data_IF_229745768757
#
_entry.id   IF_229745768757
#
_cell.length_a   1.000
_cell.length_b   1.000
_cell.length_c   1.000
_cell.angle_alpha   90.00
_cell.angle_beta   90.00
_cell.angle_gamma   90.00
#
_symmetry.space_group_name_H-M   'P 1'
#
loop_
_entity.id
_entity.type
_entity.pdbx_description
1 polymer ?
#
# COMPACT_ATOMS: atom_id res chain seq x y z
N UNK A 1 -0.25 -3.90 -0.62
CA UNK A 1 -0.17 -5.95 -0.67
C UNK A 1 1.05 -6.57 -0.36
N UNK A 2 2.54 -6.50 -0.87
CA UNK A 2 3.52 -6.96 -0.41
C UNK A 2 4.24 -6.78 0.81
N UNK A 3 3.68 -5.48 1.50
CA UNK A 3 3.85 -5.28 3.01
C UNK A 3 3.28 -6.40 3.88
N UNK A 4 1.68 -6.55 3.48
CA UNK A 4 0.80 -7.70 4.03
C UNK A 4 1.16 -8.90 4.36
N UNK A 5 1.69 -9.36 3.20
CA UNK A 5 2.01 -10.48 2.42
C UNK A 5 3.04 -10.91 3.49
N UNK A 6 3.89 -10.18 3.63
CA UNK A 6 5.62 -9.94 4.89
C UNK A 6 5.35 -10.23 6.11
N UNK A 7 3.91 -9.08 6.26
CA UNK A 7 3.93 -9.56 7.99
C UNK A 7 3.19 -10.91 8.07
N UNK A 8 2.15 -11.13 7.68
CA UNK A 8 1.49 -12.64 7.32
C UNK A 8 2.22 -13.56 7.61
N UNK A 9 3.51 -13.39 6.58
CA UNK A 9 4.20 -14.65 6.82
C UNK A 9 4.97 -14.44 8.11
N UNK A 10 5.65 -13.46 8.57
CA UNK A 10 6.07 -13.75 9.70
C UNK A 10 5.49 -14.13 10.55
N UNK A 11 4.30 -13.68 10.99
CA UNK A 11 3.51 -13.75 12.18
C UNK A 11 3.14 -15.28 11.89
N UNK A 12 2.60 -15.73 10.85
CA UNK A 12 2.57 -17.25 10.67
C UNK A 12 3.48 -18.49 11.38
N UNK A 13 4.69 -17.95 10.38
CA UNK A 13 5.39 -18.40 10.87
C UNK A 13 5.94 -18.93 12.45
N UNK A 14 5.82 -17.39 13.10
CA UNK A 14 5.75 -17.35 14.28
C UNK A 14 4.68 -18.52 15.25
N UNK A 15 3.40 -18.43 14.76
CA UNK A 15 2.32 -19.22 15.29
C UNK A 15 3.08 -20.75 15.03
N UNK A 16 3.26 -21.08 13.90
CA UNK A 16 3.85 -22.56 13.49
C UNK A 16 4.95 -22.41 14.13
N UNK A 17 6.02 -22.12 14.94
CA UNK A 17 7.14 -22.68 16.11
C UNK A 17 6.68 -22.86 17.44
N UNK A 18 5.77 -22.06 17.73
CA UNK A 18 4.74 -22.40 19.14
C UNK A 18 4.48 -23.84 19.42
N UNK A 19 4.37 -24.22 20.66
CA UNK A 19 3.76 -25.65 20.99
C UNK A 19 1.99 -24.89 21.20
N UNK A 20 1.43 -26.28 21.31
CA UNK A 20 -0.18 -26.22 21.24
C UNK A 20 -0.59 -25.51 21.80
N UNK A 21 -0.15 -25.58 22.87
CA UNK A 21 -0.89 -24.68 23.86
C UNK A 21 -0.66 -23.34 24.13
N UNK A 22 0.75 -22.67 23.76
CA UNK A 22 1.00 -21.23 23.66
C UNK A 22 0.34 -21.03 22.55
N UNK A 23 0.45 -21.55 21.00
CA UNK A 23 -0.53 -21.38 19.92
C UNK A 23 -1.71 -20.94 20.41
N UNK A 24 -2.56 -21.74 20.80
CA UNK A 24 -3.82 -21.57 21.44
C UNK A 24 -4.18 -20.03 21.58
N UNK A 25 -3.49 -19.24 23.19
CA UNK A 25 -3.42 -18.63 23.55
C UNK A 25 -3.25 -17.36 22.60
N UNK A 26 -2.05 -17.23 21.73
CA UNK A 26 -1.40 -16.42 21.18
C UNK A 26 -2.08 -16.13 19.80
N UNK A 27 -2.53 -16.95 19.32
CA UNK A 27 -3.34 -17.39 18.15
C UNK A 27 -4.10 -15.71 17.91
N UNK A 28 -4.91 -15.73 18.22
CA UNK A 28 -6.18 -14.46 18.73
C UNK A 28 -5.59 -13.34 18.61
N UNK A 29 -5.00 -13.07 19.51
CA UNK A 29 -3.80 -11.37 19.43
C UNK A 29 -2.91 -11.15 18.21
N UNK A 30 -1.85 -12.67 18.08
CA UNK A 30 -1.48 -12.26 16.88
C UNK A 30 -1.97 -11.99 15.42
N UNK A 31 -3.27 -12.53 15.24
CA UNK A 31 -4.23 -12.25 14.09
C UNK A 31 -4.49 -10.95 13.86
N UNK A 32 -4.82 -10.45 15.52
CA UNK A 32 -5.49 -9.15 15.86
C UNK A 32 -4.16 -7.91 15.15
N UNK A 33 -3.10 -8.40 15.72
CA UNK A 33 -1.65 -7.26 15.78
C UNK A 33 -1.56 -7.20 13.96
N UNK A 34 -1.47 -8.97 13.41
CA UNK A 34 -1.42 -8.93 11.70
C UNK A 34 -2.50 -8.01 11.64
N UNK A 35 -4.04 -7.88 12.05
CA UNK A 35 -4.66 -7.31 10.91
C UNK A 35 -4.64 -5.67 11.04
N UNK A 36 -4.33 -5.09 12.23
CA UNK A 36 -4.10 -3.89 12.63
C UNK A 36 -2.83 -3.03 11.90
N UNK A 37 -1.57 -4.32 11.32
CA UNK A 37 -0.55 -3.42 11.10
C UNK A 37 -0.40 -3.63 9.29
N UNK A 38 -1.34 -4.47 8.74
CA UNK A 38 -2.18 -4.65 7.43
C UNK A 38 -2.99 -3.22 7.44
N UNK A 39 -3.72 -2.68 7.70
CA UNK A 39 -4.36 -1.51 8.24
C UNK A 39 -3.86 -0.24 8.50
N UNK A 40 -2.62 -0.37 9.07
CA UNK A 40 -2.28 0.92 9.79
C UNK A 40 -1.30 1.31 8.79
N UNK A 41 -1.09 0.70 7.46
CA UNK A 41 -0.08 1.40 6.44
C UNK A 41 -0.88 2.58 6.01
N UNK A 42 -2.10 2.70 6.37
CA UNK A 42 -2.86 4.40 5.62
C UNK A 42 -2.44 5.34 6.85
N UNK A 43 -1.67 5.30 7.93
CA UNK A 43 -1.82 6.30 9.04
C UNK A 43 -0.38 6.30 9.30
N UNK A 44 0.62 7.74 9.58
CA UNK A 44 1.80 7.64 10.17
C UNK A 44 1.94 7.46 11.84
N UNK A 45 2.15 5.87 11.86
CA UNK A 45 2.00 5.56 13.54
C UNK A 45 3.35 5.93 14.00
N UNK A 46 3.71 6.01 15.28
CA UNK A 46 4.57 5.51 16.18
C UNK A 46 4.92 4.69 16.63
N UNK A 47 6.28 4.39 16.88
CA UNK A 47 6.40 3.18 17.88
C UNK A 47 6.11 3.70 19.13
N UNK A 48 5.62 3.37 20.13
CA UNK A 48 6.22 3.44 21.36
C UNK A 48 7.93 3.86 21.71
N UNK A 49 8.10 4.92 22.39
CA UNK A 49 9.59 4.69 22.16
C UNK A 49 10.51 3.82 23.02
N UNK A 50 9.80 3.40 23.96
CA UNK A 50 9.90 2.11 25.23
C UNK A 50 9.35 0.64 24.84
N UNK A 51 10.02 -0.25 24.96
CA UNK A 51 10.07 -1.60 24.39
C UNK A 51 9.33 -2.52 25.56
N UNK A 52 9.14 -1.68 26.68
CA UNK A 52 8.19 -1.93 27.47
C UNK A 52 6.76 -1.31 27.90
N UNK A 53 6.54 -0.78 27.13
CA UNK A 53 5.26 -0.28 26.65
C UNK A 53 4.70 -0.60 25.45
N UNK A 54 5.54 -0.94 24.84
CA UNK A 54 5.26 -2.40 23.22
C UNK A 54 4.89 -3.34 23.88
N UNK A 55 5.60 -4.02 24.93
CA UNK A 55 5.43 -5.46 25.57
C UNK A 55 4.33 -5.29 26.58
N UNK A 56 3.95 -4.33 27.20
CA UNK A 56 2.61 -3.97 27.62
C UNK A 56 1.47 -4.05 26.99
N UNK A 57 1.29 -3.80 25.75
CA UNK A 57 0.44 -4.17 24.90
C UNK A 57 0.02 -4.84 24.26
N UNK A 58 1.19 -5.90 24.05
CA UNK A 58 1.26 -7.19 23.66
C UNK A 58 1.29 -8.08 24.89
N UNK A 59 0.76 -7.89 26.00
CA UNK A 59 0.05 -8.76 27.17
C UNK A 59 -1.58 -9.37 26.72
N UNK A 60 -1.26 -10.75 26.97
CA UNK A 60 -2.55 -10.77 26.95
C UNK A 60 -4.01 -10.04 27.70
N UNK A 61 -3.89 -9.78 28.84
CA UNK A 61 -4.84 -8.91 29.52
C UNK A 61 -5.71 -7.92 27.84
N UNK A 62 -4.72 -7.29 27.26
CA UNK A 62 -4.93 -6.77 26.04
C UNK A 62 -5.71 -7.11 24.73
N UNK A 63 -6.20 -7.96 24.74
CA UNK A 63 -6.91 -8.90 23.98
C UNK A 63 -8.63 -8.81 23.57
N UNK A 64 -9.16 -8.07 24.64
CA UNK A 64 -10.50 -7.32 24.52
C UNK A 64 -10.36 -6.24 23.32
N UNK A 65 -8.95 -5.23 24.23
CA UNK A 65 -9.11 -3.89 23.15
C UNK A 65 -9.05 -4.20 21.70
N UNK A 66 -7.76 -5.00 21.64
CA UNK A 66 -7.63 -5.65 20.36
C UNK A 66 -8.12 -5.95 19.76
N UNK A 67 -9.68 -6.77 20.08
CA UNK A 67 -10.89 -7.55 19.76
C UNK A 67 -11.39 -6.19 18.95
N UNK A 68 -11.81 -5.21 20.06
CA UNK A 68 -12.83 -4.37 19.83
C UNK A 68 -12.00 -2.83 18.80
N UNK A 69 -10.90 -3.00 18.44
CA UNK A 69 -9.56 -2.45 17.62
C UNK A 69 -9.85 -2.84 16.61
N UNK A 70 -9.98 -3.97 16.15
CA UNK A 70 -10.17 -4.73 15.03
C UNK A 70 -11.65 -4.92 14.45
N UNK A 71 -12.62 -5.01 15.25
CA UNK A 71 -14.21 -5.02 14.91
C UNK A 71 -14.63 -3.49 14.10
N UNK A 72 -14.12 -2.48 14.88
CA UNK A 72 -14.28 -1.11 14.67
C UNK A 72 -13.09 -0.71 13.07
N UNK A 73 -12.23 -1.55 13.04
CA UNK A 73 -11.02 -1.33 11.35
C UNK A 73 -11.96 -1.95 10.47
N UNK A 74 -12.23 -2.99 10.69
CA UNK A 74 -13.54 -4.01 10.06
C UNK A 74 -14.51 -3.21 9.62
N UNK A 75 -15.18 -2.49 9.88
CA UNK A 75 -16.23 -2.07 9.94
C UNK A 75 -16.27 -0.44 9.42
N UNK A 76 -15.02 -0.02 9.41
CA UNK A 76 -14.86 1.20 8.66
C UNK A 76 -13.97 0.92 7.20
N UNK A 77 -13.94 -0.44 7.31
CA UNK A 77 -13.21 -1.42 5.49
C UNK A 77 -13.85 -0.49 4.63
N UNK A 78 -13.60 -0.17 3.47
CA UNK A 78 -14.64 0.10 2.43
C UNK A 78 -14.33 -0.83 1.97
N UNK A 79 -15.96 -1.24 1.76
CA UNK A 79 -16.48 -2.08 0.56
C UNK A 79 -16.94 -2.05 -0.51
N UNK A 80 -17.36 -2.82 -1.25
CA UNK A 80 -17.82 -2.64 -2.84
C UNK A 80 -18.65 -1.84 -2.83
N UNK A 81 -18.71 -0.49 -2.96
CA UNK A 81 -20.06 0.27 -3.41
C UNK A 81 -21.08 -0.36 -4.42
N UNK A 82 -22.37 0.57 -4.54
CA UNK A 82 -22.90 0.10 -5.65
C UNK A 82 -22.85 0.79 -6.73
N UNK A 83 -22.11 2.45 -6.66
CA UNK A 83 -22.14 3.15 -7.52
C UNK A 83 -20.72 2.57 -8.10
N UNK A 84 -20.17 2.18 -7.42
CA UNK A 84 -18.90 1.84 -8.00
C UNK A 84 -19.04 0.99 -9.16
N UNK A 85 -20.12 -0.22 -8.80
CA UNK A 85 -20.32 -1.73 -9.50
C UNK A 85 -20.83 -0.51 -11.18
N UNK A 86 -21.96 0.01 -10.72
CA UNK A 86 -22.55 0.77 -11.66
C UNK A 86 -21.30 1.38 -12.74
N UNK A 87 -20.44 2.70 -12.09
CA UNK A 87 -19.43 3.22 -13.23
C UNK A 87 -18.66 1.94 -13.59
N UNK A 88 -18.29 1.24 -12.96
CA UNK A 88 -17.38 -0.03 -13.71
C UNK A 88 -18.04 -0.68 -14.72
N UNK A 89 -19.03 -1.19 -14.57
CA UNK A 89 -20.41 -1.71 -15.64
C UNK A 89 -20.50 -0.90 -16.97
N UNK A 90 -21.34 0.23 -17.13
CA UNK A 90 -20.90 1.33 -17.66
C UNK A 90 -19.99 1.55 -18.39
N UNK A 91 -18.66 1.27 -17.93
CA UNK A 91 -17.35 1.50 -18.29
C UNK A 91 -16.79 0.63 -19.51
N UNK A 92 -16.93 -0.88 -19.01
CA UNK A 92 -16.95 -1.80 -19.65
C UNK A 92 -17.78 -2.15 -20.76
N UNK A 93 -19.13 -1.71 -20.41
CA UNK A 93 -20.15 -1.56 -21.68
C UNK A 93 -19.92 -0.45 -22.79
N UNK A 94 -19.44 0.71 -22.35
CA UNK A 94 -18.82 1.92 -23.55
C UNK A 94 -17.91 1.48 -23.78
N UNK A 95 -16.64 0.28 -22.96
CA UNK A 95 -15.73 0.34 -24.53
C UNK A 95 -15.58 -0.91 -25.27
N UNK A 96 -16.46 -2.02 -24.61
CA UNK A 96 -17.17 -2.76 -25.29
C UNK A 96 -17.85 -2.62 -27.09
N UNK A 97 -18.95 -1.74 -27.25
CA UNK A 97 -19.13 -1.08 -27.91
C UNK A 97 -18.06 -0.28 -28.78
N UNK A 98 -17.68 0.52 -28.24
CA UNK A 98 -16.42 1.09 -28.88
C UNK A 98 -15.56 0.01 -29.76
N UNK A 99 -15.06 -1.07 -28.83
CA UNK A 99 -14.96 -2.13 -29.44
C UNK A 99 -15.17 -2.91 -30.98
N UNK A 100 -17.34 -2.94 -30.32
CA UNK A 100 -17.78 -4.16 -31.56
C UNK A 100 -17.92 -2.77 -32.58
N UNK A 101 -18.03 -1.02 -32.22
CA UNK A 101 -18.15 -0.28 -33.51
C UNK A 101 -16.63 -0.75 -34.23
N UNK A 102 -15.73 -0.29 -33.88
CA UNK A 102 -14.38 -0.15 -34.64
C UNK A 102 -14.11 -1.39 -35.69
N UNK A 103 -14.88 -2.15 -35.41
CA UNK A 103 -14.80 -4.02 -36.11
C UNK A 103 -16.18 -4.05 -37.13
N UNK A 104 -17.35 -3.56 -36.78
CA UNK A 104 -18.15 -3.48 -37.48
C UNK A 104 -18.61 -2.09 -37.82
N UNK A 105 -18.47 -0.95 -37.74
CA UNK A 105 -19.17 0.24 -38.20
C UNK A 105 -17.72 0.79 -39.73
N UNK A 106 -16.42 -0.11 -39.54
CA UNK A 106 -15.49 0.40 -40.24
C UNK A 106 -15.20 0.32 -41.66
N UNK A 107 -16.99 0.73 -42.53
CA UNK A 107 -17.07 0.69 -43.91
C UNK A 107 -17.13 1.50 -44.24
N UNK A 108 -17.64 2.70 -43.79
CA UNK A 108 -17.41 4.71 -44.42
C UNK A 108 -16.42 5.37 -43.80
N UNK A 109 -15.91 5.62 -42.59
CA UNK A 109 -15.47 6.32 -41.72
C UNK A 109 -13.80 5.54 -40.90
N UNK A 110 -12.98 6.64 -40.81
CA UNK A 110 -12.05 6.33 -40.01
C UNK A 110 -11.66 7.06 -38.13
N UNK A 111 -13.16 7.46 -38.07
CA UNK A 111 -13.38 7.91 -36.30
C UNK A 111 -13.43 6.73 -35.65
N UNK A 112 -14.36 5.64 -35.61
CA UNK A 112 -14.53 4.91 -34.87
C UNK A 112 -12.94 3.81 -34.82
N UNK A 113 -12.20 4.01 -35.42
CA UNK A 113 -11.13 3.25 -35.63
C UNK A 113 -10.10 4.06 -34.60
N UNK A 114 -10.13 5.48 -34.69
CA UNK A 114 -9.52 6.31 -33.56
C UNK A 114 -9.79 6.29 -32.10
N UNK A 115 -11.06 6.23 -31.89
CA UNK A 115 -11.30 6.54 -30.17
C UNK A 115 -11.16 4.97 -29.54
N UNK A 116 -10.80 3.67 -30.51
CA UNK A 116 -10.43 2.58 -29.81
C UNK A 116 -8.90 3.03 -29.25
N UNK A 117 -8.13 3.48 -29.29
CA UNK A 117 -6.48 3.52 -29.36
C UNK A 117 -6.37 4.70 -27.63
N UNK A 118 -7.76 5.59 -27.85
CA UNK A 118 -7.93 6.45 -26.70
C UNK A 118 -8.46 5.86 -25.44
N UNK A 119 -9.53 5.06 -26.28
CA UNK A 119 -10.08 3.85 -24.92
C UNK A 119 -9.03 3.14 -24.12
N UNK A 120 -8.47 2.59 -25.19
CA UNK A 120 -7.50 1.26 -24.66
C UNK A 120 -6.57 2.13 -23.22
N UNK A 121 -6.08 3.17 -23.82
CA UNK A 121 -5.25 4.08 -22.75
C UNK A 121 -5.88 4.21 -21.02
N UNK A 122 -7.41 4.73 -21.54
CA UNK A 122 -7.50 4.27 -19.66
C UNK A 122 -7.93 3.18 -19.62
N UNK A 123 -7.43 1.84 -19.80
CA UNK A 123 -8.00 0.40 -19.35
C UNK A 123 -7.18 0.50 -18.13
N UNK A 124 -6.07 0.97 -17.92
CA UNK A 124 -4.89 0.71 -16.74
C UNK A 124 -5.87 1.13 -15.48
N UNK A 125 -6.86 2.10 -15.41
CA UNK A 125 -7.52 2.15 -14.29
C UNK A 125 -8.16 0.93 -13.96
N UNK A 126 -8.75 0.02 -14.02
CA UNK A 126 -9.34 -1.13 -13.84
C UNK A 126 -8.85 -1.88 -13.19
N UNK A 127 -7.20 -2.33 -13.23
CA UNK A 127 -6.67 -3.19 -12.06
C UNK A 127 -6.23 -2.55 -11.14
N UNK A 128 -6.44 -1.14 -11.25
CA UNK A 128 -5.73 0.02 -9.86
C UNK A 128 -6.95 -0.16 -9.27
N UNK A 129 -8.13 0.07 -9.55
CA UNK A 129 -9.25 0.70 -9.01
C UNK A 129 -9.69 -1.01 -8.20
N UNK A 130 -9.43 -1.87 -8.85
CA UNK A 130 -9.88 -3.41 -8.65
C UNK A 130 -9.05 -3.70 -7.68
N UNK A 131 -7.67 -3.00 -7.60
CA UNK A 131 -6.26 -3.22 -6.96
C UNK A 131 -6.62 -2.60 -4.97
N UNK A 132 -7.11 -1.45 -5.28
CA UNK A 132 -7.35 -0.35 -4.05
C UNK A 132 -8.83 -0.76 -3.43
N UNK A 133 -9.79 -2.15 -4.31
CA UNK A 133 -10.86 -2.62 -3.23
C UNK A 133 -10.60 -3.91 -2.71
N UNK A 134 -9.43 -4.95 -4.03
CA UNK A 134 -9.05 -5.80 -3.28
C UNK A 134 -8.03 -6.23 -1.83
N UNK A 135 -7.05 -5.12 -2.21
CA UNK A 135 -6.68 -4.93 -0.83
C UNK A 135 -6.87 -4.35 0.27
N UNK A 136 -8.20 -3.56 -0.46
CA UNK A 136 -8.96 -3.20 1.09
C UNK A 136 -8.60 -1.15 1.53
N UNK A 137 -9.27 -0.48 1.37
CA UNK A 137 -8.57 0.43 1.99
C UNK A 137 -9.60 1.16 2.95
N UNK A 138 -9.30 1.99 3.88
CA UNK A 138 -10.40 2.25 5.31
C UNK A 138 -11.21 3.73 4.55
N UNK A 139 -12.85 3.76 4.40
CA UNK A 139 -13.92 4.77 4.18
C UNK A 139 -13.56 5.97 4.28
N UNK A 140 -13.06 6.12 5.93
CA UNK A 140 -12.79 7.78 6.14
C UNK A 140 -11.50 8.10 6.30
N UNK A 141 -11.55 9.34 6.78
CA UNK A 141 -9.73 9.83 6.56
C UNK A 141 -9.16 9.52 8.48
N UNK A 142 -10.48 9.88 9.27
CA UNK A 142 -10.17 9.34 10.77
C UNK A 142 -10.20 7.91 10.88
N UNK A 143 -10.57 7.16 10.16
CA UNK A 143 -11.23 5.49 10.70
C UNK A 143 -9.98 5.00 11.25
N UNK A 144 -9.07 5.12 11.45
CA UNK A 144 -7.88 4.23 12.25
C UNK A 144 -7.52 5.17 13.01
N UNK A 145 -7.40 6.74 13.20
CA UNK A 145 -7.59 7.09 14.41
C UNK A 145 -8.80 7.18 15.38
N UNK A 146 -9.53 7.12 14.85
CA UNK A 146 -11.29 7.09 16.01
C UNK A 146 -10.86 5.67 16.43
N UNK A 147 -10.43 4.31 15.96
CA UNK A 147 -10.41 2.71 16.07
C UNK A 147 -9.07 3.10 17.18
N UNK A 148 -8.20 3.81 17.38
CA UNK A 148 -7.27 3.89 18.49
C UNK A 148 -7.48 4.38 19.72
N UNK A 149 -8.66 5.78 19.52
CA UNK A 149 -9.43 6.23 20.45
C UNK A 149 -10.66 5.85 21.20
N UNK A 150 -10.23 4.15 21.24
CA UNK A 150 -11.13 3.30 21.91
C UNK A 150 -10.64 3.33 23.52
N UNK A 151 -11.47 4.48 24.25
CA UNK A 151 -12.13 3.81 25.90
C UNK A 151 -11.72 2.18 26.08
N UNK A 152 -11.56 2.02 26.96
CA UNK A 152 -11.82 0.67 27.52
C UNK A 152 -13.06 0.95 27.45
N UNK A 153 -14.22 -0.25 27.05
CA UNK A 153 -15.59 -0.23 27.08
C UNK A 153 -15.77 -1.07 28.73
N UNK A 154 -16.23 -0.52 29.75
CA UNK A 154 -16.68 -0.59 30.87
C UNK A 154 -17.38 -1.19 30.62
N UNK A 155 -17.25 -2.57 31.03
CA UNK A 155 -18.22 -3.71 31.06
C UNK A 155 -18.88 -3.75 32.52
N UNK A 156 -19.03 -2.32 33.28
CA UNK A 156 -18.65 -2.22 34.59
C UNK A 156 -20.13 -1.24 35.30
N UNK A 157 -21.22 -1.87 33.94
CA UNK A 157 -22.48 -1.09 35.12
C UNK A 157 -22.90 -2.37 36.02
N UNK A 158 -22.12 -2.93 36.74
CA UNK A 158 -22.46 -3.72 37.53
C UNK A 158 -22.08 -3.15 38.90
N UNK A 159 -22.86 -2.71 39.49
CA UNK A 159 -22.45 -2.26 41.28
C UNK A 159 -21.20 -3.00 42.04
N UNK A 160 -19.87 -2.82 42.03
CA UNK A 160 -19.11 -2.42 43.12
C UNK A 160 -19.03 -4.09 44.02
N UNK A 161 -18.58 -4.82 44.04
CA UNK A 161 -17.67 -6.03 44.58
C UNK A 161 -16.45 -5.70 44.57
N UNK A 162 -15.80 -5.53 45.97
CA UNK A 162 -14.56 -6.24 46.10
C UNK A 162 -13.65 -6.72 45.87
N UNK A 163 -13.16 -6.83 44.80
CA UNK A 163 -11.67 -7.54 44.71
C UNK A 163 -10.41 -6.92 44.11
N UNK A 164 -9.18 -6.92 44.53
CA UNK A 164 -8.07 -6.12 44.67
C UNK A 164 -7.23 -6.81 43.57
N UNK A 165 -7.78 -6.88 42.41
CA UNK A 165 -7.04 -6.73 41.13
C UNK A 165 -6.98 -5.46 40.25
N UNK A 166 -5.63 -5.20 40.74
CA UNK A 166 -5.16 -3.79 40.03
C UNK A 166 -4.80 -3.63 38.56
N UNK A 167 -5.73 -3.77 37.88
CA UNK A 167 -5.83 -3.73 36.57
C UNK A 167 -4.97 -2.44 35.84
N UNK A 168 -3.92 -2.69 34.91
CA UNK A 168 -2.86 -1.60 34.60
C UNK A 168 -3.73 -0.13 34.10
N UNK A 169 -3.81 0.78 34.87
CA UNK A 169 -4.82 1.76 34.49
C UNK A 169 -3.53 2.75 33.73
N UNK A 170 -4.07 2.63 32.08
CA UNK A 170 -3.15 4.18 31.62
C UNK A 170 -3.64 5.37 31.90
N UNK A 171 -3.28 5.97 32.93
CA UNK A 171 -3.95 6.97 33.42
C UNK A 171 -3.47 8.52 32.26
N UNK A 172 -4.47 8.36 31.41
CA UNK A 172 -4.08 9.59 30.18
C UNK A 172 -5.30 9.34 29.11
N UNK A 173 -5.07 10.82 28.84
CA UNK A 173 -5.87 10.69 27.68
C UNK A 173 -5.76 10.00 26.47
N UNK A 174 -4.11 9.33 26.30
CA UNK A 174 -3.27 9.44 25.01
C UNK A 174 -3.94 7.64 25.10
N UNK A 175 -4.32 7.34 23.87
CA UNK A 175 -4.48 6.16 23.11
C UNK A 175 -3.03 5.40 23.40
N UNK A 176 -3.15 4.34 23.71
CA UNK A 176 -1.29 3.49 23.78
C UNK A 176 -1.08 3.40 22.09
N UNK A 177 -1.52 3.63 21.48
CA UNK A 177 -0.61 3.80 19.76
C UNK A 177 -0.74 5.18 19.96
N UNK A 178 -0.02 6.17 19.44
CA UNK A 178 -0.25 7.89 18.59
C UNK A 178 0.25 7.83 17.61
N UNK A 179 -0.41 8.49 17.06
CA UNK A 179 -0.57 8.72 15.11
C UNK A 179 0.42 10.02 15.57
N UNK A 180 1.39 10.51 14.18
CA UNK A 180 2.05 11.08 14.39
C UNK A 180 1.73 12.66 13.72
N UNK A 181 1.05 13.44 14.35
CA UNK A 181 0.45 14.29 14.36
C UNK A 181 1.98 15.83 14.27
N UNK A 182 1.84 16.44 13.34
CA UNK A 182 3.26 17.53 13.34
C UNK A 182 4.33 17.67 14.48
N UNK A 183 5.23 17.41 13.62
CA UNK A 183 7.06 18.01 13.99
C UNK A 183 6.56 19.42 14.21
N UNK A 184 6.47 19.71 15.29
CA UNK A 184 6.63 21.41 15.41
C UNK A 184 7.83 21.96 15.94
N UNK A 185 9.37 21.09 14.99
CA UNK A 185 10.44 21.64 15.65
C UNK A 185 10.55 22.47 14.11
N UNK A 186 10.84 23.58 14.53
CA UNK A 186 11.48 24.62 13.14
C UNK A 186 12.63 24.40 12.40
N UNK A 187 13.38 23.63 12.46
CA UNK A 187 14.68 22.82 12.09
C UNK A 187 14.02 21.84 11.07
N UNK A 188 13.26 21.44 10.54
CA UNK A 188 12.61 20.03 9.87
C UNK A 188 11.38 21.00 8.98
N UNK A 189 11.48 22.39 8.81
CA UNK A 189 10.61 22.98 7.78
C UNK A 189 11.28 23.49 6.77
N UNK A 190 10.99 24.00 5.72
CA UNK A 190 11.23 25.29 4.86
C UNK A 190 10.52 25.42 3.70
N UNK A 191 10.50 26.36 3.53
CA UNK A 191 9.26 27.57 2.77
C UNK A 191 7.97 27.09 3.40
N UNK A 192 7.44 26.86 5.42
CA UNK A 192 6.26 26.45 5.45
C UNK A 192 6.27 24.63 5.20
N UNK A 193 7.11 23.92 4.60
CA UNK A 193 6.52 22.70 4.26
C UNK A 193 7.68 21.85 4.89
N UNK A 194 7.42 20.78 5.44
CA UNK A 194 7.96 19.53 6.11
C UNK A 194 8.51 18.87 5.71
N UNK A 195 9.84 18.64 5.77
CA UNK A 195 10.84 17.82 5.55
C UNK A 195 9.69 16.64 5.37
N UNK A 196 9.54 15.97 6.41
CA UNK A 196 8.28 14.45 6.23
C UNK A 196 7.46 14.23 5.26
N UNK A 197 6.73 15.70 5.12
CA UNK A 197 5.56 15.78 3.88
C UNK A 197 4.68 15.03 3.97
N UNK A 198 4.54 13.68 3.05
CA UNK A 198 3.53 13.17 2.33
C UNK A 198 3.58 12.17 3.56
N UNK A 199 4.48 11.62 4.01
CA UNK A 199 4.54 10.63 5.56
C UNK A 199 3.47 11.25 6.57
N UNK A 200 3.73 12.44 6.77
CA UNK A 200 2.29 12.54 8.00
C UNK A 200 0.95 12.92 7.03
N UNK A 201 0.60 12.85 5.86
CA UNK A 201 -0.73 12.91 5.36
C UNK A 201 -1.04 11.51 5.67
N UNK A 202 -2.80 11.28 5.76
CA UNK A 202 -3.86 10.10 6.05
C UNK A 202 -3.97 9.62 4.47
N UNK A 203 -4.16 8.13 4.78
CA UNK A 203 -4.69 7.86 2.95
C UNK A 203 -3.89 7.09 2.43
N UNK A 204 -3.85 6.15 1.67
CA UNK A 204 -3.42 5.38 0.67
C UNK A 204 -2.83 6.00 -0.28
N UNK A 205 -3.21 6.91 -0.70
CA UNK A 205 -2.21 7.34 -2.07
C UNK A 205 -0.74 7.66 -1.76
N UNK A 206 -0.47 7.88 -0.06
CA UNK A 206 0.20 8.56 0.73
C UNK A 206 1.27 6.98 1.54
N UNK A 207 0.92 5.81 1.09
CA UNK A 207 1.87 4.98 1.53
C UNK A 207 3.35 4.77 0.94
N UNK A 208 3.12 5.46 -0.74
CA UNK A 208 4.84 5.30 -0.44
C UNK A 208 5.48 5.85 0.18
N UNK A 209 5.34 7.05 0.71
CA UNK A 209 6.19 8.05 1.75
C UNK A 209 6.79 6.75 3.20
N UNK A 210 5.98 6.22 3.54
CA UNK A 210 5.63 5.33 4.88
C UNK A 210 6.62 4.11 4.60
N UNK A 211 7.43 3.78 3.53
CA UNK A 211 7.48 2.00 3.40
C UNK A 211 8.85 1.73 4.49
N UNK A 212 9.41 3.09 4.99
CA UNK A 212 10.50 2.70 5.91
C UNK A 212 9.80 2.66 8.01
N UNK A 213 9.14 3.70 7.31
CA UNK A 213 8.46 3.82 9.19
C UNK A 213 7.73 2.72 9.31
N UNK A 214 6.85 2.95 8.58
CA UNK A 214 6.24 1.62 8.50
C UNK A 214 6.87 0.05 8.75
N UNK A 215 7.94 -0.28 8.17
CA UNK A 215 8.61 -1.35 8.32
C UNK A 215 9.03 -1.74 9.51
N UNK A 216 9.70 -0.22 10.37
CA UNK A 216 10.14 -0.67 11.32
C UNK A 216 9.47 -0.38 12.35
N UNK A 217 7.93 0.40 12.55
CA UNK A 217 6.83 0.04 13.39
C UNK A 217 6.73 -1.60 13.38
N UNK A 218 6.15 -1.97 12.12
CA UNK A 218 5.70 -3.65 12.18
C UNK A 218 6.93 -4.69 12.42
N UNK A 219 8.42 -4.20 12.09
CA UNK A 219 9.37 -4.93 12.75
C UNK A 219 9.31 -4.56 14.09
N UNK A 220 9.05 -3.62 14.89
CA UNK A 220 9.30 -3.99 16.63
C UNK A 220 7.98 -4.63 16.86
N UNK A 221 6.93 -4.47 16.25
CA UNK A 221 5.30 -5.17 17.06
C UNK A 221 5.51 -6.90 16.71
N UNK A 222 6.86 -7.15 15.43
CA UNK A 222 7.01 -8.56 15.43
C UNK A 222 7.80 -9.18 16.28
N UNK A 223 8.85 -8.47 16.59
CA UNK A 223 9.87 -8.39 17.11
C UNK A 223 9.43 -8.64 18.65
N UNK A 224 8.80 -8.03 19.31
CA UNK A 224 8.23 -8.15 20.59
C UNK A 224 6.71 -8.60 21.07
N UNK A 225 6.53 -9.23 19.95
CA UNK A 225 5.75 -10.53 19.97
C UNK A 225 6.33 -11.99 19.93
N UNK A 226 7.16 -12.03 19.05
CA UNK A 226 8.21 -12.96 18.95
C UNK A 226 9.04 -13.10 20.62
N UNK A 227 9.51 -11.87 21.36
CA UNK A 227 10.05 -12.35 22.31
C UNK A 227 8.66 -12.87 23.62
N UNK A 228 8.05 -12.31 23.73
CA UNK A 228 6.88 -12.28 24.55
C UNK A 228 6.68 -13.89 24.55
N UNK A 229 6.05 -14.59 22.79
CA UNK A 229 5.70 -15.51 22.91
C UNK A 229 7.05 -16.61 23.29
N UNK A 230 8.01 -16.71 23.14
CA UNK A 230 9.39 -17.76 23.37
C UNK A 230 9.08 -17.61 24.82
N UNK A 231 9.47 -16.30 25.57
CA UNK A 231 9.52 -16.35 27.04
C UNK A 231 8.50 -17.24 27.80
N UNK A 232 7.46 -17.23 27.33
CA UNK A 232 6.20 -18.05 27.85
C UNK A 232 5.92 -19.25 27.54
N UNK A 233 6.45 -19.55 26.48
CA UNK A 233 7.07 -21.00 25.76
C UNK A 233 7.54 -22.13 26.58
N UNK A 234 8.73 -21.10 27.01
CA UNK A 234 9.74 -21.55 27.80
C UNK A 234 10.00 -21.64 29.39
N UNK A 235 8.40 -20.41 29.85
CA UNK A 235 7.90 -21.28 31.18
C UNK A 235 7.00 -22.26 31.21
N UNK A 236 6.19 -22.48 29.97
CA UNK A 236 5.39 -23.39 30.12
C UNK A 236 6.37 -25.05 29.91
N UNK A 237 7.44 -24.76 29.20
CA UNK A 237 8.23 -25.91 29.73
C UNK A 237 8.72 -26.33 31.06
N UNK A 238 9.13 -25.46 31.67
CA UNK A 238 9.41 -25.51 32.76
C UNK A 238 8.64 -25.63 33.70
N UNK A 239 7.51 -25.28 33.50
CA UNK A 239 6.51 -26.11 34.80
C UNK A 239 6.22 -27.33 34.41
N UNK A 240 5.59 -28.05 32.78
CA UNK A 240 5.98 -28.84 32.53
C UNK A 240 6.37 -30.12 32.82
N UNK A 241 7.77 -29.18 32.73
CA UNK A 241 9.09 -30.72 33.13
C UNK A 241 8.80 -30.94 34.85
N UNK A 242 8.68 -29.53 35.73
CA UNK A 242 8.59 -29.85 37.39
C UNK A 242 7.78 -30.53 37.20
N UNK A 243 6.60 -30.33 36.89
CA UNK A 243 5.14 -31.53 37.06
C UNK A 243 5.09 -32.71 36.73
N UNK A 244 6.19 -33.07 35.42
CA UNK A 244 6.03 -34.72 35.20
C UNK A 244 7.43 -35.31 35.97
N UNK A 245 8.65 -34.01 37.30
CA UNK A 245 9.03 -34.63 37.77
C UNK A 245 8.40 -34.74 39.77
N UNK A 246 7.60 -33.80 39.28
CA UNK A 246 7.08 -33.94 40.70
C UNK A 246 5.54 -35.67 40.34
N UNK A 247 5.05 -35.48 39.53
CA UNK A 247 4.35 -37.16 39.20
C UNK A 247 4.94 -37.85 39.07
N UNK A 248 6.35 -37.86 38.84
CA UNK A 248 7.40 -39.33 38.87
C UNK A 248 8.59 -39.34 40.66
N UNK A 249 8.15 -38.65 41.15
CA UNK A 249 8.38 -38.49 42.60
C UNK A 249 7.75 -38.17 44.17
N UNK A 250 7.12 -39.01 43.86
CA UNK A 250 5.92 -39.58 45.27
C UNK A 250 6.99 -39.77 46.06
N UNK A 251 7.25 -39.13 46.68
CA UNK A 251 8.10 -39.15 48.00
C UNK A 251 9.24 -38.34 48.04
N UNK A 252 9.51 -37.55 48.70
CA UNK A 252 10.92 -37.02 49.61
C UNK A 252 11.65 -35.41 49.22
N UNK A 253 10.94 -34.24 49.38
CA UNK A 253 12.01 -33.21 50.19
C UNK A 253 12.43 -32.28 49.49
N UNK A 254 12.05 -31.09 49.32
CA UNK A 254 12.51 -29.95 49.88
C UNK A 254 13.57 -29.64 48.85
N UNK A 255 14.10 -28.67 48.08
CA UNK A 255 14.79 -27.66 48.35
C UNK A 255 14.02 -25.92 47.91
N UNK A 256 14.09 -24.74 49.18
CA UNK A 256 13.85 -23.50 48.74
C UNK A 256 14.64 -23.02 48.12
N UNK A 257 14.21 -22.15 46.74
CA UNK A 257 14.15 -21.21 45.86
C UNK A 257 14.72 -20.27 46.51
N UNK A 258 15.69 -19.78 46.45
CA UNK A 258 15.73 -18.17 47.67
C UNK A 258 15.05 -16.98 46.63
N UNK A 259 14.32 -16.42 47.05
CA UNK A 259 13.54 -15.11 46.01
C UNK A 259 14.46 -14.45 45.48
N UNK A 260 15.73 -14.20 46.06
CA UNK A 260 17.20 -13.41 45.75
C UNK A 260 17.84 -13.74 44.21
N UNK A 261 17.50 -14.73 43.38
CA UNK A 261 17.92 -14.95 42.24
C UNK A 261 17.05 -14.88 41.39
N UNK A 262 15.36 -14.31 41.00
CA UNK A 262 14.93 -14.34 40.46
C UNK A 262 14.93 -12.80 40.02
N UNK A 263 15.63 -11.88 40.94
CA UNK A 263 16.09 -10.47 40.73
C UNK A 263 16.94 -9.90 39.57
N UNK A 264 17.45 -10.46 39.61
CA UNK A 264 18.90 -10.59 38.50
C UNK A 264 18.76 -10.95 36.92
N UNK A 265 17.58 -11.34 36.88
CA UNK A 265 17.39 -10.99 35.15
C UNK A 265 17.23 -9.75 34.76
N UNK A 266 18.51 -8.86 35.16
CA UNK A 266 18.97 -7.66 34.37
C UNK A 266 18.40 -7.40 33.12
N UNK A 267 17.49 -6.70 32.82
CA UNK A 267 16.83 -6.39 31.20
C UNK A 267 18.16 -5.14 30.89
N UNK A 268 19.21 -6.41 30.17
CA UNK A 268 19.89 -5.80 29.51
C UNK A 268 19.79 -4.86 28.11
N UNK A 269 19.88 -3.21 28.44
CA UNK A 269 19.10 -2.83 27.33
C UNK A 269 17.53 -2.57 26.88
N UNK A 270 16.86 -1.67 27.72
CA UNK A 270 15.97 -1.06 26.40
C UNK A 270 16.39 -0.60 25.36
N UNK A 271 16.40 -1.44 24.46
CA UNK A 271 16.79 -0.59 22.90
C UNK A 271 15.43 0.45 22.06
N UNK A 272 16.00 1.66 22.66
CA UNK A 272 14.72 2.30 21.72
C UNK A 272 14.84 2.28 20.55
N UNK A 273 13.51 2.08 20.31
CA UNK A 273 13.22 1.70 18.65
C UNK A 273 13.53 3.07 18.01
N UNK A 274 14.34 3.78 17.33
CA UNK A 274 14.06 4.84 16.73
C UNK A 274 13.57 5.07 15.48
N UNK A 275 12.66 5.51 15.30
CA UNK A 275 11.50 6.00 14.41
C UNK A 275 11.45 5.83 12.99
N UNK A 276 12.78 6.48 12.74
CA UNK A 276 13.76 6.53 11.44
C UNK A 276 14.94 6.34 11.48
N UNK A 277 14.72 4.47 11.14
CA UNK A 277 15.86 3.45 10.91
C UNK A 277 17.17 4.06 10.31
N UNK A 278 18.60 4.06 10.40
CA UNK A 278 19.12 4.32 9.21
C UNK A 278 19.19 3.49 8.46
N UNK A 279 19.79 3.89 6.78
CA UNK A 279 20.01 2.74 5.81
C UNK A 279 20.66 1.90 5.90
N UNK A 280 21.81 1.39 7.01
CA UNK A 280 22.37 0.70 7.05
C UNK A 280 21.61 -0.60 8.08
N UNK A 281 20.46 -0.29 8.58
CA UNK A 281 19.95 -1.09 9.62
C UNK A 281 18.37 -2.07 8.44
N UNK A 282 18.72 -1.22 7.62
CA UNK A 282 17.12 -2.09 6.64
C UNK A 282 17.75 -3.14 6.02
N UNK A 283 16.81 -4.09 5.98
CA UNK A 283 17.35 -5.30 5.62
C UNK A 283 16.92 -5.30 3.84
N UNK A 284 17.66 -6.03 3.29
CA UNK A 284 17.31 -5.97 1.34
C UNK A 284 16.03 -6.29 0.98
N UNK A 285 15.22 -7.37 1.90
CA UNK A 285 14.40 -7.54 1.78
C UNK A 285 13.05 -6.36 1.61
N UNK A 286 12.93 -5.03 2.21
CA UNK A 286 12.68 -4.01 2.07
C UNK A 286 12.66 -3.51 0.92
N UNK A 287 14.07 -3.06 0.76
CA UNK A 287 14.48 -2.79 -0.92
C UNK A 287 13.40 -3.81 -2.01
N UNK A 288 13.77 -5.15 -2.26
CA UNK A 288 13.11 -5.85 -2.80
C UNK A 288 11.86 -5.41 -3.28
N UNK A 289 11.04 -5.36 -2.06
CA UNK A 289 9.68 -4.92 -2.25
C UNK A 289 9.22 -3.36 -2.92
N UNK A 290 10.24 -2.65 -2.88
CA UNK A 290 9.95 -1.27 -3.65
C UNK A 290 10.10 -1.80 -5.18
N UNK A 291 11.28 -2.77 -5.07
CA UNK A 291 11.58 -2.57 -6.71
C UNK A 291 10.27 -3.63 -7.28
N UNK A 292 9.93 -4.94 -6.37
CA UNK A 292 9.21 -5.09 -7.20
C UNK A 292 7.38 -4.49 -7.48
N UNK A 293 7.07 -3.76 -6.28
CA UNK A 293 5.85 -2.84 -6.65
C UNK A 293 6.48 -1.61 -7.82
N UNK A 294 7.53 -1.20 -7.99
CA UNK A 294 7.61 -0.47 -8.99
C UNK A 294 7.77 -0.99 -9.89
N UNK A 295 8.05 -2.66 -10.49
CA UNK A 295 8.64 -3.29 -11.83
C UNK A 295 6.33 -3.60 -12.01
N UNK A 296 5.60 -4.12 -10.88
CA UNK A 296 4.26 -3.91 -11.38
C UNK A 296 3.60 -2.86 -11.26
N UNK A 297 3.97 -1.38 -10.83
CA UNK A 297 3.36 -0.48 -11.18
C UNK A 297 4.05 0.22 -12.88
N UNK A 298 5.13 0.27 -13.20
CA UNK A 298 5.44 0.54 -14.06
C UNK A 298 5.06 -0.42 -15.53
N UNK A 299 4.61 -1.70 -15.61
CA UNK A 299 3.51 -3.13 -16.15
C UNK A 299 2.57 -2.21 -16.37
N UNK A 300 1.60 -1.43 -15.61
CA UNK A 300 0.19 -1.37 -15.27
C UNK A 300 0.56 -0.19 -16.41
N UNK A 301 1.60 0.75 -15.80
CA UNK A 301 1.16 2.39 -16.67
C UNK A 301 1.68 1.55 -18.21
N UNK A 302 2.66 1.36 -18.52
CA UNK A 302 3.42 1.28 -19.79
C UNK A 302 2.49 0.17 -20.65
N UNK A 303 1.71 -1.03 -20.10
CA UNK A 303 1.32 -1.95 -20.47
C UNK A 303 0.19 -1.45 -21.15
N UNK A 304 -0.78 -0.43 -20.84
CA UNK A 304 -2.12 0.33 -21.25
C UNK A 304 -1.13 1.29 -22.30
N UNK A 305 -0.82 1.85 -22.06
CA UNK A 305 0.46 3.25 -22.83
C UNK A 305 1.09 2.80 -23.84
N UNK A 306 1.71 2.26 -23.70
CA UNK A 306 2.37 1.28 -24.68
C UNK A 306 1.75 0.57 -25.81
N UNK A 307 0.27 0.16 -25.29
CA UNK A 307 -0.44 -0.86 -26.03
C UNK A 307 -1.05 0.43 -27.17
N UNK A 308 -1.25 1.80 -26.84
CA UNK A 308 -2.59 2.60 -26.99
C UNK A 308 -1.16 3.72 -28.30
N UNK A 309 0.28 3.75 -27.49
CA UNK A 309 1.20 4.13 -28.64
C UNK A 309 1.40 3.06 -29.84
N UNK A 310 1.40 1.75 -29.63
CA UNK A 310 1.34 1.13 -30.77
C UNK A 310 0.46 1.21 -31.72
N UNK A 311 -0.50 1.18 -31.43
CA UNK A 311 -1.64 1.09 -32.05
C UNK A 311 -1.84 2.21 -32.66
N UNK A 312 -1.87 3.92 -32.07
CA UNK A 312 -1.61 4.60 -33.18
C UNK A 312 -0.33 5.09 -34.02
N UNK A 313 0.68 4.23 -33.44
CA UNK A 313 1.59 4.48 -34.35
C UNK A 313 1.95 3.38 -35.48
N UNK A 314 0.78 2.38 -35.38
CA UNK A 314 1.54 1.15 -36.48
C UNK A 314 0.19 1.83 -37.53
N UNK A 315 -0.56 2.29 -36.96
CA UNK A 315 -1.65 2.93 -37.56
C UNK A 315 -1.34 3.64 -38.95
N UNK A 316 -2.01 3.19 -39.83
CA UNK A 316 -1.33 4.47 -41.32
C UNK A 316 -1.83 5.99 -41.09
N UNK A 317 -1.21 7.11 -41.48
CA UNK A 317 0.28 6.80 -42.03
C UNK A 317 1.58 6.09 -41.76
N UNK A 318 0.95 6.22 -40.20
CA UNK A 318 2.16 5.23 -39.59
C UNK A 318 3.42 6.54 -39.20
N UNK A 319 3.69 6.09 -37.78
CA UNK A 319 4.59 7.27 -36.93
C UNK A 319 4.43 7.71 -35.60
N UNK A 320 4.87 9.01 -35.01
CA UNK A 320 4.72 9.91 -33.97
C UNK A 320 3.94 10.65 -34.87
N UNK A 321 2.85 11.04 -34.53
CA UNK A 321 1.84 12.61 -34.89
C UNK A 321 1.23 12.57 -33.88
N UNK A 322 0.48 13.28 -33.62
CA UNK A 322 -0.30 14.28 -32.61
C UNK A 322 -0.73 12.68 -31.19
N UNK A 323 -1.55 11.90 -31.93
CA UNK A 323 -1.65 10.86 -31.02
C UNK A 323 -1.03 10.21 -30.33
N UNK A 324 -0.07 9.21 -31.08
CA UNK A 324 1.46 8.71 -30.64
C UNK A 324 1.90 9.35 -29.79
N UNK A 325 2.47 10.45 -29.91
CA UNK A 325 3.16 11.95 -29.22
C UNK A 325 2.73 11.84 -28.07
N UNK A 326 1.03 12.50 -27.62
CA UNK A 326 0.28 12.48 -26.97
C UNK A 326 0.48 11.67 -25.95
N UNK A 327 -0.05 10.40 -26.01
CA UNK A 327 0.37 8.79 -25.16
C UNK A 327 1.65 8.48 -25.21
N UNK A 328 2.93 9.11 -25.56
CA UNK A 328 4.22 8.40 -25.36
C UNK A 328 4.51 10.42 -24.06
N UNK A 329 4.35 11.25 -24.47
CA UNK A 329 4.11 12.18 -23.01
C UNK A 329 3.27 11.79 -22.06
N UNK A 330 2.32 11.28 -22.00
CA UNK A 330 1.71 11.05 -20.95
C UNK A 330 2.58 10.16 -20.15
N UNK A 331 2.95 8.86 -20.55
CA UNK A 331 3.81 7.70 -19.96
C UNK A 331 4.81 8.36 -19.68
N UNK A 332 5.54 9.58 -20.51
CA UNK A 332 6.76 10.15 -19.71
C UNK A 332 6.51 10.71 -18.41
N UNK A 333 5.67 12.00 -18.60
CA UNK A 333 5.23 12.76 -17.53
C UNK A 333 5.08 12.10 -15.94
N UNK A 334 4.04 10.60 -16.88
CA UNK A 334 3.36 9.57 -15.34
C UNK A 334 4.99 9.40 -14.93
N UNK A 335 5.95 8.28 -15.79
CA UNK A 335 7.70 7.83 -15.05
C UNK A 335 8.42 9.19 -14.08
N UNK A 336 8.27 10.16 -14.85
CA UNK A 336 8.96 11.32 -14.12
C UNK A 336 8.65 11.77 -12.79
N UNK A 337 6.91 11.92 -12.81
CA UNK A 337 6.62 11.94 -11.50
C UNK A 337 7.00 11.14 -10.56
N UNK A 338 6.77 9.64 -10.82
CA UNK A 338 6.70 8.51 -9.83
C UNK A 338 8.02 8.75 -10.20
N UNK A 339 9.51 8.89 -10.46
CA UNK A 339 10.92 8.30 -9.83
C UNK A 339 10.93 10.17 -9.61
N UNK A 340 10.54 11.21 -9.20
CA UNK A 340 10.20 12.41 -8.54
C UNK A 340 9.53 12.21 -7.37
N UNK A 341 8.83 11.40 -6.89
CA UNK A 341 8.24 11.04 -5.67
C UNK A 341 8.90 10.06 -4.90
N UNK A 342 9.60 9.34 -6.07
CA UNK A 342 10.29 7.67 -4.89
C UNK A 342 11.64 8.31 -4.75
N UNK A 343 12.21 9.35 -5.31
CA UNK A 343 13.61 9.77 -4.69
C UNK A 343 13.39 11.11 -3.42
N UNK A 344 12.36 11.56 -3.28
CA UNK A 344 11.89 12.34 -2.64
C UNK A 344 11.63 11.99 -1.38
N UNK A 345 11.03 10.46 -1.31
CA UNK A 345 10.64 9.79 0.13
C UNK A 345 11.87 9.36 0.33
N UNK A 346 12.94 8.97 -0.40
CA UNK A 346 14.13 8.18 0.07
C UNK A 346 15.10 9.32 1.14
N UNK A 347 15.03 10.60 0.05
CA UNK A 347 15.56 12.06 0.02
C UNK A 347 15.23 12.44 2.01
N UNK A 348 13.76 12.14 2.02
CA UNK A 348 12.75 12.75 2.77
C UNK A 348 13.16 11.88 4.31
N UNK A 349 13.25 10.83 3.99
CA UNK A 349 13.72 9.58 5.15
C UNK A 349 15.28 9.83 5.50
N UNK A 350 15.95 10.08 4.77
CA UNK A 350 17.44 10.52 5.11
C UNK A 350 17.80 11.83 5.44
N UNK A 351 16.95 12.63 5.57
CA UNK A 351 16.86 14.23 6.23
C UNK A 351 16.36 13.48 7.64
N UNK A 352 15.58 13.08 7.70
CA UNK A 352 14.53 12.80 9.08
C UNK A 352 15.50 11.40 10.30
N UNK A 353 16.35 10.84 9.52
CA UNK A 353 17.14 9.44 10.02
C UNK A 353 18.29 10.12 10.75
N UNK A 354 19.03 11.72 10.31
CA UNK A 354 20.48 12.39 10.57
C UNK A 354 20.26 12.85 11.91
N UNK A 355 20.79 13.03 12.99
CA UNK A 355 20.51 13.67 14.21
C UNK A 355 20.47 15.23 13.90
N UNK A 356 19.74 15.91 15.13
CA UNK A 356 19.26 17.04 14.55
C UNK A 356 20.65 18.28 14.31
N UNK A 357 21.35 17.94 13.21
CA UNK A 357 22.54 19.46 13.09
C UNK A 357 22.26 19.95 12.26
N UNK A 358 22.42 21.67 12.86
CA UNK A 358 22.31 22.92 12.30
C UNK A 358 22.17 23.20 10.57
N UNK A 359 23.23 22.29 10.01
CA UNK A 359 23.28 22.38 8.95
C UNK A 359 23.18 21.28 7.64
N UNK A 360 23.87 19.66 7.90
CA UNK A 360 23.99 18.63 7.23
C UNK A 360 22.30 17.95 6.80
N UNK A 361 21.18 17.61 7.56
CA UNK A 361 19.75 17.75 6.89
C UNK A 361 19.15 18.39 5.95
N UNK A 362 19.49 20.01 6.56
CA UNK A 362 18.99 21.32 5.21
C UNK A 362 18.86 21.00 3.99
N UNK A 363 19.95 20.37 3.42
CA UNK A 363 19.68 20.38 2.22
C UNK A 363 19.24 18.94 1.52
N UNK A 364 19.21 17.61 1.68
CA UNK A 364 18.67 16.78 1.87
C UNK A 364 17.02 16.98 1.90
N UNK A 365 17.03 17.57 3.29
CA UNK A 365 15.22 17.63 3.71
C UNK A 365 14.87 18.83 2.12
N UNK A 366 15.62 19.72 1.85
CA UNK A 366 15.52 20.96 0.70
C UNK A 366 15.12 20.23 -1.13
N UNK A 367 16.07 19.28 -1.08
CA UNK A 367 15.76 18.83 -2.46
C UNK A 367 14.92 17.32 -2.42
N UNK A 368 14.39 17.11 -1.10
CA UNK A 368 13.14 16.33 -0.74
C UNK A 368 11.96 17.23 -1.38
N UNK A 369 11.91 18.05 -0.84
CA UNK A 369 10.79 18.88 -0.87
C UNK A 369 10.64 19.57 -2.59
N UNK A 370 11.91 19.87 -3.07
CA UNK A 370 11.58 20.48 -4.13
C UNK A 370 11.24 19.29 -5.27
N UNK A 371 11.99 17.93 -5.03
CA UNK A 371 11.35 16.94 -6.11
C UNK A 371 10.15 16.45 -5.60
N UNK A 372 9.48 16.67 -4.65
CA UNK A 372 8.33 15.96 -4.42
C UNK A 372 7.36 17.33 -4.73
N UNK A 373 7.51 18.46 -4.78
CA UNK A 373 6.43 19.91 -5.25
C UNK A 373 6.37 19.14 -6.77
N UNK A 374 7.81 19.40 -7.14
CA UNK A 374 8.36 19.30 -8.60
C UNK A 374 7.37 17.75 -9.35
N UNK A 375 7.36 16.66 -8.49
CA UNK A 375 6.77 15.53 -8.78
C UNK A 375 5.49 15.87 -8.40
N UNK A 376 4.77 16.33 -7.86
CA UNK A 376 3.43 16.32 -7.52
C UNK A 376 2.85 17.60 -9.11
N UNK A 377 3.80 18.77 -9.14
CA UNK A 377 3.14 19.41 -10.25
C UNK A 377 3.03 18.79 -11.87
N UNK A 378 4.23 17.89 -11.97
CA UNK A 378 3.89 16.80 -12.97
C UNK A 378 3.22 16.26 -13.02
N UNK A 379 2.82 15.14 -11.77
CA UNK A 379 1.54 14.82 -11.82
C UNK A 379 0.09 15.39 -12.10
N UNK A 380 -0.38 16.71 -11.74
CA UNK A 380 -1.19 17.43 -12.55
C UNK A 380 -0.99 18.00 -13.58
N UNK A 381 -0.04 18.25 -14.43
CA UNK A 381 0.12 18.69 -15.67
C UNK A 381 -0.17 17.43 -16.20
N UNK A 382 -0.02 15.79 -16.04
CA UNK A 382 0.25 14.69 -16.56
C UNK A 382 -1.38 14.45 -16.48
N UNK A 383 -2.42 14.43 -15.33
CA UNK A 383 -3.64 14.31 -15.39
C UNK A 383 -4.17 15.35 -16.10
N UNK A 384 -3.78 16.52 -16.05
CA UNK A 384 -4.56 17.30 -17.42
C UNK A 384 -4.41 17.20 -18.75
N UNK A 385 -3.31 17.01 -19.23
CA UNK A 385 -2.83 16.34 -20.50
C UNK A 385 -3.46 15.35 -20.98
N UNK A 386 -3.89 14.47 -20.15
CA UNK A 386 -4.52 13.31 -20.55
C UNK A 386 -6.04 13.36 -20.81
N UNK A 387 -6.58 14.40 -20.23
CA UNK A 387 -8.05 14.83 -20.44
C UNK A 387 -7.81 15.95 -21.24
N UNK A 388 -7.11 16.57 -21.41
CA UNK A 388 -7.16 17.46 -22.92
C UNK A 388 -6.64 17.01 -24.26
N UNK A 389 -5.89 15.38 -24.16
CA UNK A 389 -5.46 14.94 -24.96
C UNK A 389 -6.82 13.87 -25.39
N UNK A 390 -7.77 13.91 -24.73
CA UNK A 390 -8.52 12.84 -24.84
C UNK A 390 -9.75 14.08 -25.44
N UNK A 391 -9.97 15.19 -25.02
CA UNK A 391 -10.79 15.91 -25.60
C UNK A 391 -11.07 16.29 -27.15
N UNK A 392 -9.20 16.55 -27.09
CA UNK A 392 -9.00 17.17 -28.68
C UNK A 392 -9.03 15.59 -29.50
N UNK A 393 -9.25 14.58 -29.18
CA UNK A 393 -9.64 13.29 -29.58
C UNK A 393 -10.83 13.53 -30.02
N UNK A 394 -11.56 13.97 -29.24
CA UNK A 394 -13.02 13.89 -29.40
C UNK A 394 -13.73 14.88 -30.50
N UNK A 395 -13.11 16.15 -30.23
CA UNK A 395 -13.92 17.18 -31.16
C UNK A 395 -13.03 17.09 -32.58
N UNK A 396 -12.24 16.32 -32.60
CA UNK A 396 -11.51 16.28 -34.14
C UNK A 396 -9.78 17.18 -34.63
N UNK A 397 -9.91 17.65 -33.28
CA UNK A 397 -8.38 18.67 -33.30
C UNK A 397 -6.98 17.45 -33.78
N UNK A 398 -6.94 16.34 -33.63
CA UNK A 398 -6.35 15.65 -34.68
C UNK A 398 -6.45 15.51 -35.94
N UNK A 399 -7.32 15.71 -36.36
CA UNK A 399 -7.44 14.84 -37.85
C UNK A 399 -7.41 16.29 -38.88
N UNK A 400 -6.99 17.36 -38.37
CA UNK A 400 -5.77 17.95 -39.12
C UNK A 400 -4.63 17.48 -39.40
N UNK A 401 -4.22 17.72 -41.25
CA UNK A 401 -3.42 17.28 -42.04
C UNK A 401 -2.01 17.05 -41.42
N UNK A 402 -1.71 18.02 -40.79
CA UNK A 402 -0.47 18.45 -39.72
C UNK A 402 -0.40 16.87 -38.77
N UNK A 403 -1.00 16.93 -38.08
CA UNK A 403 -1.67 15.44 -36.99
C UNK A 403 -1.77 14.36 -37.85
N UNK A 404 -2.89 14.11 -38.59
CA UNK A 404 -3.10 13.33 -39.29
C UNK A 404 -1.68 12.47 -40.20
N UNK A 405 -1.41 13.50 -41.04
CA UNK A 405 0.09 13.36 -41.91
C UNK A 405 1.44 12.84 -41.23
N UNK A 406 0.92 12.97 -39.79
CA UNK A 406 2.33 12.76 -38.72
C UNK A 406 3.45 13.49 -39.09
N UNK A 407 3.50 14.57 -39.68
CA UNK A 407 4.55 15.93 -39.52
C UNK A 407 5.33 15.80 -38.82
N UNK A 408 5.12 15.48 -37.85
CA UNK A 408 6.29 16.21 -35.95
C UNK A 408 7.08 15.05 -36.32
N UNK A 409 7.56 13.56 -37.12
CA UNK A 409 8.18 12.75 -37.66
C UNK A 409 8.55 12.87 -38.99
N UNK A 410 7.69 12.70 -39.99
CA UNK A 410 7.97 13.00 -41.04
C UNK A 410 8.43 13.98 -41.93
N UNK A 411 8.03 15.23 -41.36
CA UNK A 411 8.01 16.51 -41.65
C UNK A 411 7.75 16.67 -43.67
N UNK A 412 8.93 17.33 -44.33
CA UNK A 412 8.54 17.30 -45.67
C UNK A 412 7.93 15.81 -46.31
N UNK A 413 8.22 14.53 -45.51
CA UNK A 413 8.18 13.32 -46.52
C UNK A 413 6.12 12.94 -45.62
N UNK A 414 5.80 13.78 -45.21
CA UNK A 414 4.55 13.54 -44.37
C UNK A 414 3.74 13.31 -45.46
N UNK A 415 2.70 12.35 -45.51
CA UNK A 415 1.51 12.14 -46.55
C UNK A 415 0.26 11.43 -45.30
N UNK A 416 -0.78 11.65 -46.29
CA UNK A 416 -2.12 11.85 -45.72
C UNK A 416 -3.19 10.94 -46.67
N UNK A 417 -3.66 9.87 -46.06
CA UNK A 417 -4.90 9.05 -46.80
C UNK A 417 -6.10 9.81 -47.10
N UNK A 418 -6.36 9.69 -48.47
CA UNK A 418 -7.26 10.99 -49.28
C UNK A 418 -8.30 10.32 -49.67
N UNK A 419 -7.78 8.58 -50.33
CA UNK A 419 -8.51 8.07 -51.06
C UNK A 419 -8.07 6.37 -51.04
N UNK A 420 -9.23 5.91 -49.95
CA UNK A 420 -8.55 4.34 -49.52
C UNK A 420 -9.85 3.86 -48.72
N UNK A 421 -10.44 2.70 -49.45
CA UNK A 421 -11.84 1.90 -49.02
C UNK A 421 -11.36 1.72 -47.74
N UNK A 422 -12.23 1.38 -46.48
CA UNK A 422 -12.44 1.48 -44.99
C UNK A 422 -11.61 -0.22 -45.06
N UNK A 423 -11.78 -1.37 -46.32
CA UNK A 423 -11.45 -2.27 -46.59
C UNK A 423 -10.14 -2.78 -45.99
N UNK A 424 -9.45 -1.74 -47.10
CA UNK A 424 -8.29 -1.64 -47.65
C UNK A 424 -7.00 -1.20 -46.25
N UNK A 425 -7.68 -0.04 -45.40
CA UNK A 425 -7.18 0.29 -44.02
C UNK A 425 -7.47 -0.65 -42.77
N UNK A 426 -8.71 -1.27 -42.42
CA UNK A 426 -8.68 -2.69 -41.93
C UNK A 426 -7.54 -3.65 -41.99
N UNK A 427 -7.14 -3.84 -43.47
CA UNK A 427 -5.97 -5.11 -43.40
C UNK A 427 -4.94 -4.67 -43.08
N UNK A 428 -4.12 -3.61 -43.22
CA UNK A 428 -3.35 -2.76 -43.21
C UNK A 428 -3.16 -2.79 -41.51
N UNK A 429 -4.05 -2.68 -40.51
CA UNK A 429 -4.11 -2.33 -39.10
C UNK A 429 -4.89 -3.30 -38.21
N UNK A 430 -5.12 -4.64 -39.26
CA UNK A 430 -5.93 -5.93 -38.65
C UNK A 430 -5.22 -6.68 -37.65
N UNK A 431 -3.10 -6.56 -37.58
CA UNK A 431 -2.89 -7.31 -36.45
C UNK A 431 -2.63 -6.28 -35.29
N UNK A 432 -2.27 -4.57 -35.29
CA UNK A 432 -2.18 -3.93 -34.33
C UNK A 432 -3.06 -3.60 -33.22
N UNK A 433 -4.66 -3.55 -33.67
CA UNK A 433 -5.72 -2.60 -32.65
C UNK A 433 -5.84 -4.52 -31.98
N UNK A 434 -6.25 -5.64 -32.42
CA UNK A 434 -6.39 -6.76 -31.69
C UNK A 434 -4.96 -7.18 -30.90
N UNK A 435 -4.01 -7.19 -31.32
CA UNK A 435 -2.56 -7.32 -30.79
C UNK A 435 -2.50 -5.81 -29.31
N UNK A 436 -2.88 -4.95 -29.30
CA UNK A 436 -2.86 -3.98 -28.71
C UNK A 436 -3.98 -4.10 -27.46
N UNK A 437 -5.03 -4.31 -28.00
CA UNK A 437 -6.39 -4.63 -27.08
C UNK A 437 -5.87 -5.70 -26.24
N UNK A 438 -5.73 -6.51 -26.98
CA UNK A 438 -5.02 -8.66 -26.12
C UNK A 438 -4.24 -8.10 -25.35
N UNK A 439 -2.83 -7.62 -25.42
CA UNK A 439 -1.79 -7.17 -24.85
C UNK A 439 -2.20 -6.38 -23.33
N UNK A 440 -3.30 -5.54 -23.95
CA UNK A 440 -3.57 -4.32 -22.66
C UNK A 440 -4.61 -5.68 -21.66
N UNK A 441 -5.59 -6.00 -21.91
CA UNK A 441 -5.88 -7.11 -21.48
C UNK A 441 -5.46 -7.83 -20.48
N UNK A 442 -4.44 -8.68 -21.23
CA UNK A 442 -3.67 -9.41 -20.28
C UNK A 442 -3.02 -8.92 -19.03
N UNK A 443 -2.43 -7.53 -19.33
CA UNK A 443 -1.81 -7.26 -18.51
C UNK A 443 -3.09 -6.69 -17.71
N UNK A 444 -3.50 -6.47 -17.54
CA UNK A 444 -4.92 -5.64 -16.62
C UNK A 444 -5.22 -7.15 -15.89
N UNK A 445 -5.94 -7.74 -16.51
CA UNK A 445 -6.17 -9.13 -15.72
C UNK A 445 -4.90 -9.80 -14.93
N UNK A 446 -3.82 -9.62 -15.95
CA UNK A 446 -2.73 -10.23 -14.91
C UNK A 446 -2.55 -9.41 -13.21
N UNK A 447 -2.75 -8.23 -13.59
CA UNK A 447 -2.27 -7.61 -12.02
C UNK A 447 -3.49 -7.73 -11.28
N UNK A 448 -4.80 -7.57 -11.34
CA UNK A 448 -5.87 -8.38 -10.72
C UNK A 448 -5.56 -9.29 -10.41
N UNK A 449 -5.27 -10.60 -10.86
CA UNK A 449 -5.19 -12.19 -10.43
C UNK A 449 -3.92 -12.02 -9.12
N UNK A 450 -3.21 -10.71 -9.21
CA UNK A 450 -2.14 -10.74 -8.69
C UNK A 450 -1.94 -10.11 -7.38
N UNK A 451 -3.10 -8.71 -7.42
CA UNK A 451 -3.67 -8.31 -6.17
C UNK A 451 -4.58 -9.88 -5.40
N UNK A 452 -5.61 -10.24 -6.41
CA UNK A 452 -6.26 -11.57 -5.65
C UNK A 452 -5.26 -11.99 -4.87
N UNK A 453 -4.06 -12.48 -4.97
CA UNK A 453 -3.52 -14.05 -4.94
C UNK A 453 -2.64 -13.07 -4.02
N UNK A 454 -2.54 -12.01 -3.67
CA UNK A 454 -1.69 -11.43 -2.44
C UNK A 454 -2.80 -11.44 -1.14
N UNK A 455 -3.93 -10.72 -1.47
CA UNK A 455 -5.28 -10.57 -0.63
C UNK A 455 -5.82 -11.90 0.01
N UNK A 456 -5.85 -13.37 -0.93
CA UNK A 456 -6.08 -14.37 -0.46
C UNK A 456 -6.94 -15.29 0.84
N UNK A 457 -5.57 -14.41 2.20
CA UNK A 457 -5.99 -14.61 3.65
C UNK A 457 -6.29 -13.54 4.03
N UNK A 458 -6.35 -12.63 3.77
CA UNK A 458 -7.54 -11.80 4.33
C UNK A 458 -8.85 -11.75 4.78
N UNK A 459 -9.31 -13.08 3.93
CA UNK A 459 -10.67 -13.58 3.58
C UNK A 459 -10.78 -14.74 4.90
N UNK A 460 -9.83 -15.55 4.96
CA UNK A 460 -9.82 -17.08 5.68
C UNK A 460 -10.24 -16.70 7.10
N UNK A 461 -10.10 -15.07 7.70
CA UNK A 461 -10.40 -15.00 9.14
C UNK A 461 -11.80 -14.30 9.27
N UNK A 462 -12.74 -14.59 7.67
CA UNK A 462 -14.32 -13.84 7.89
C UNK A 462 -15.00 -14.82 8.03
N UNK A 463 -15.00 -16.02 7.92
CA UNK A 463 -16.40 -17.07 7.84
C UNK A 463 -15.84 -18.61 9.19
N UNK A 464 -14.39 -18.32 9.68
CA UNK A 464 -14.54 -19.42 10.56
C UNK A 464 -14.08 -19.14 11.94
N UNK A 465 -14.44 -17.88 12.79
CA UNK A 465 -14.37 -17.18 14.21
C UNK A 465 -15.85 -16.92 15.04
N UNK A 466 -16.72 -17.07 14.16
CA UNK A 466 -17.70 -16.79 14.70
C UNK A 466 -19.14 -17.65 14.28
N UNK A 467 -19.09 -19.14 14.39
CA UNK A 467 -19.83 -20.07 15.72
C UNK A 467 -19.45 -20.37 16.51
#
# INVERSE_FOLDING_TARGET
MLNRYWVRRELNLLIGSLRRETRKRYKRQISAVQYFLAEAQQVPLQVPSDQDSLRRLLEPQMEVWWQGLNGRLRRSRRGVTASLVAQALSAVIAYTFTVIASFLTSIDSLDPVMEITAGTLWVWLIPVICGWVIVGTQSTHDAVEDALRIKHFDRSAEPQGDSDHQEPSFDGEESPISIRSNWNSNHSRWLGVNFAGDELQKGPVYNYARLFTWWQTANAFIQTSKSIAIEHDAETEATWQTDRISKRKGSQVLNMVSESEISEIRIIHSERFATYPRFSNIPPDVWWRMVLASIMAVTVQWGATGASILMAYLTPPGGLGCRSGSYALYGIFGTISWVALLVSMVLSHAAMARPASPYGPALLGRMAIMLRCGGRAVAVMNAAWLVVSTLFENIGLYDSCWCHGVVLQRGANAWVILFRTAEEFRHEAKNAWPGGIAFTMIVSTLMIVVFALGSKGDSSSSDDEYE
#
